data_IF_843686794875
#
_entry.id   IF_843686794875
#
_cell.length_a   1.000
_cell.length_b   1.000
_cell.length_c   1.000
_cell.angle_alpha   90.00
_cell.angle_beta   90.00
_cell.angle_gamma   90.00
#
_symmetry.space_group_name_H-M   'P 1'
#
loop_
_entity.id
_entity.type
_entity.pdbx_description
1 polymer ?
#
# COMPACT_ATOMS: atom_id res chain seq x y z
N UNK A 1 -27.77 -10.14 17.13
CA UNK A 1 -26.60 -11.06 17.46
C UNK A 1 -26.49 -12.39 17.66
N UNK A 2 -25.97 -13.24 17.06
CA UNK A 2 -25.99 -14.58 17.51
C UNK A 2 -25.42 -14.97 18.84
N UNK A 3 -25.69 -15.65 19.49
CA UNK A 3 -25.30 -15.99 21.03
C UNK A 3 -24.26 -17.30 20.98
N UNK A 4 -24.09 -17.74 19.94
CA UNK A 4 -22.56 -18.85 19.44
C UNK A 4 -21.43 -17.79 19.28
N UNK A 5 -21.74 -16.44 18.72
CA UNK A 5 -20.78 -15.78 18.46
C UNK A 5 -20.07 -14.98 19.34
N UNK A 6 -21.01 -14.63 20.65
CA UNK A 6 -20.85 -14.46 22.20
C UNK A 6 -20.11 -15.23 22.50
N UNK A 7 -20.40 -16.41 22.59
CA UNK A 7 -19.51 -18.12 23.45
C UNK A 7 -18.46 -17.80 22.71
N UNK A 8 -18.30 -18.03 21.85
CA UNK A 8 -16.92 -17.94 21.13
C UNK A 8 -15.91 -17.09 21.33
N UNK A 9 -16.67 -15.70 21.55
CA UNK A 9 -15.91 -14.31 22.02
C UNK A 9 -15.01 -14.50 23.07
N UNK A 10 -15.93 -14.74 24.72
CA UNK A 10 -16.48 -15.22 25.49
C UNK A 10 -15.14 -16.30 26.34
N UNK A 11 -15.30 -17.14 25.33
CA UNK A 11 -13.79 -18.52 25.43
C UNK A 11 -12.53 -17.78 25.33
N UNK A 12 -12.23 -17.06 23.66
CA UNK A 12 -11.22 -16.39 23.40
C UNK A 12 -10.69 -15.21 24.10
N UNK A 13 -11.26 -15.05 25.27
CA UNK A 13 -11.10 -13.77 26.28
C UNK A 13 -10.33 -15.11 27.42
N UNK A 14 -11.49 -15.72 27.32
CA UNK A 14 -11.21 -16.58 28.76
C UNK A 14 -9.70 -17.26 29.15
N UNK A 15 -9.29 -17.98 27.81
CA UNK A 15 -8.24 -18.82 27.58
C UNK A 15 -6.76 -17.32 27.60
N UNK A 16 -7.09 -16.32 27.68
CA UNK A 16 -5.87 -15.15 27.48
C UNK A 16 -5.18 -15.30 26.01
N UNK A 17 -5.91 -16.04 25.51
CA UNK A 17 -5.08 -15.71 23.55
C UNK A 17 -5.42 -14.49 23.26
N UNK A 18 -6.68 -13.80 23.68
CA UNK A 18 -6.85 -12.78 23.06
C UNK A 18 -6.94 -11.35 22.93
N UNK A 19 -5.92 -10.49 22.87
CA UNK A 19 -5.10 -9.25 22.52
C UNK A 19 -6.12 -8.82 21.46
N UNK A 20 -7.24 -7.83 21.69
CA UNK A 20 -7.71 -7.45 21.05
C UNK A 20 -7.56 -5.94 20.48
N UNK A 21 -6.46 -5.10 20.09
CA UNK A 21 -5.89 -4.04 19.80
C UNK A 21 -6.96 -3.38 19.32
N UNK A 22 -7.84 -3.41 18.44
CA UNK A 22 -8.67 -2.65 17.65
C UNK A 22 -9.65 -3.83 17.21
N UNK A 23 -10.97 -3.53 17.60
CA UNK A 23 -12.47 -4.17 16.97
C UNK A 23 -12.78 -2.49 16.28
N UNK A 24 -13.57 -3.15 15.34
CA UNK A 24 -14.67 -2.69 14.49
C UNK A 24 -15.45 -3.49 14.46
N UNK A 25 -16.96 -3.39 14.41
CA UNK A 25 -17.84 -3.53 14.62
C UNK A 25 -19.01 -2.93 13.84
N UNK A 26 -19.21 -3.54 12.26
CA UNK A 26 -20.08 -3.33 11.22
C UNK A 26 -21.22 -3.90 11.64
N UNK A 27 -22.59 -2.71 11.23
CA UNK A 27 -23.88 -3.16 11.49
C UNK A 27 -24.10 -4.48 10.61
N UNK A 28 -23.35 -5.13 9.69
CA UNK A 28 -23.70 -6.02 8.37
C UNK A 28 -23.49 -7.46 9.11
N UNK A 29 -23.31 -7.46 10.73
CA UNK A 29 -23.44 -8.66 11.59
C UNK A 29 -22.06 -9.74 11.33
N UNK A 30 -21.19 -9.22 10.92
CA UNK A 30 -19.89 -9.85 10.63
C UNK A 30 -18.77 -9.23 11.68
N UNK A 31 -18.12 -10.08 11.66
CA UNK A 31 -16.98 -9.73 12.85
C UNK A 31 -15.53 -10.17 12.74
N UNK A 32 -14.70 -8.88 12.04
CA UNK A 32 -13.61 -9.48 11.79
C UNK A 32 -12.29 -9.35 12.97
N UNK A 33 -11.88 -10.14 13.06
CA UNK A 33 -10.80 -10.46 14.04
C UNK A 33 -9.49 -10.71 12.95
N UNK A 34 -8.23 -9.55 13.52
CA UNK A 34 -6.54 -9.80 12.58
C UNK A 34 -6.16 -10.45 13.50
N UNK A 35 -5.96 -11.64 13.14
CA UNK A 35 -4.91 -12.51 14.34
C UNK A 35 -3.98 -12.55 13.46
N UNK A 36 -2.85 -11.86 13.75
CA UNK A 36 -1.34 -11.40 13.66
C UNK A 36 -0.60 -13.12 14.17
N UNK A 37 -0.98 -13.46 14.81
CA UNK A 37 -0.61 -15.23 15.40
C UNK A 37 0.84 -16.20 14.47
N UNK A 38 0.55 -15.94 13.06
CA UNK A 38 0.92 -17.18 12.74
C UNK A 38 2.41 -16.19 11.72
N UNK A 39 3.40 -17.28 11.90
CA UNK A 39 4.85 -16.25 10.79
C UNK A 39 5.01 -16.45 9.51
N UNK A 40 3.63 -16.45 8.68
CA UNK A 40 3.26 -15.70 7.85
C UNK A 40 2.53 -14.92 7.48
N UNK A 41 1.97 -14.31 8.83
CA UNK A 41 1.15 -13.23 8.70
C UNK A 41 1.82 -11.66 9.24
N UNK A 42 3.31 -11.97 9.77
CA UNK A 42 3.79 -10.99 10.15
C UNK A 42 4.54 -10.23 9.49
N UNK A 43 3.96 -10.07 8.01
CA UNK A 43 4.35 -9.54 7.08
C UNK A 43 3.62 -8.09 6.68
N UNK A 44 2.21 -7.84 7.61
CA UNK A 44 1.82 -6.62 7.12
C UNK A 44 1.98 -5.81 8.10
N UNK A 45 3.27 -5.37 7.83
CA UNK A 45 3.66 -3.75 7.87
C UNK A 45 2.60 -2.94 7.54
N UNK A 46 2.15 -2.02 8.25
CA UNK A 46 0.79 -1.20 8.01
C UNK A 46 1.39 -0.12 7.25
N UNK A 47 1.22 -0.10 5.71
CA UNK A 47 1.94 1.27 5.13
C UNK A 47 0.96 2.48 5.64
N UNK A 48 2.43 3.13 6.12
CA UNK A 48 2.54 4.56 6.89
C UNK A 48 2.31 5.64 5.93
N UNK A 49 1.44 6.43 5.67
CA UNK A 49 1.59 7.54 4.26
C UNK A 49 2.73 8.48 4.78
N UNK A 50 3.58 8.61 5.74
CA UNK A 50 4.80 8.84 6.00
C UNK A 50 5.97 8.09 5.05
N UNK A 51 5.78 6.85 5.72
CA UNK A 51 6.61 5.86 4.70
C UNK A 51 6.72 5.99 3.19
N UNK A 52 5.04 5.85 2.43
CA UNK A 52 5.05 6.05 1.53
C UNK A 52 5.68 7.73 0.70
N UNK A 53 5.42 8.60 1.78
CA UNK A 53 6.60 9.97 1.01
C UNK A 53 7.44 10.05 1.15
N UNK A 54 8.24 9.88 2.45
CA UNK A 54 9.65 9.26 2.57
C UNK A 54 10.62 8.61 1.41
N UNK A 55 9.64 7.86 1.11
CA UNK A 55 9.78 6.82 0.32
C UNK A 55 10.07 7.37 -1.46
N UNK A 56 8.97 7.93 -1.79
CA UNK A 56 8.82 8.77 -3.08
C UNK A 56 9.91 9.78 -2.97
N UNK A 57 10.24 10.84 -2.23
CA UNK A 57 11.04 11.49 -1.68
C UNK A 57 12.06 11.31 -2.47
N UNK A 58 12.85 10.07 -1.58
CA UNK A 58 14.11 9.17 -1.82
C UNK A 58 14.26 8.83 -3.43
N UNK A 59 12.99 8.59 -4.21
CA UNK A 59 13.18 8.38 -5.46
C UNK A 59 12.66 9.04 -6.80
N UNK A 60 12.37 10.56 -6.26
CA UNK A 60 11.69 11.43 -7.54
C UNK A 60 13.06 12.17 -8.33
N UNK A 61 14.02 12.14 -8.02
CA UNK A 61 15.05 12.33 -9.28
C UNK A 61 14.68 11.39 -10.68
N UNK A 62 14.25 9.89 -10.23
CA UNK A 62 14.28 8.84 -11.23
C UNK A 62 12.83 9.47 -11.90
N UNK A 63 11.77 10.51 -11.68
CA UNK A 63 10.84 10.77 -12.06
C UNK A 63 11.05 11.46 -13.13
N UNK A 64 10.13 11.52 -14.43
CA UNK A 64 9.89 11.77 -15.46
C UNK A 64 8.72 12.50 -15.93
N UNK A 65 7.83 12.63 -14.89
CA UNK A 65 6.57 13.20 -14.82
C UNK A 65 5.43 12.98 -14.13
N UNK A 66 4.47 13.80 -14.14
CA UNK A 66 3.16 12.95 -13.00
C UNK A 66 3.17 11.29 -13.34
N UNK A 67 2.86 11.05 -14.59
CA UNK A 67 2.98 9.33 -14.76
C UNK A 67 3.87 8.43 -14.33
N UNK A 68 5.20 8.82 -13.25
CA UNK A 68 5.94 8.44 -12.54
C UNK A 68 5.11 7.87 -11.07
N UNK A 69 3.61 8.65 -10.67
CA UNK A 69 2.76 8.14 -9.97
C UNK A 69 1.90 6.77 -10.39
N UNK A 70 1.73 6.70 -11.27
CA UNK A 70 1.28 5.29 -11.55
C UNK A 70 2.17 4.21 -11.66
N UNK A 71 3.36 4.51 -11.36
CA UNK A 71 4.24 3.27 -11.18
C UNK A 71 4.71 3.06 -10.18
N UNK A 72 4.59 4.33 -9.39
CA UNK A 72 4.58 4.07 -8.31
C UNK A 72 3.31 3.26 -7.19
N UNK A 73 2.17 3.77 -7.79
CA UNK A 73 0.95 2.82 -7.21
C UNK A 73 0.61 1.67 -7.59
N UNK A 74 1.25 1.38 -9.11
CA UNK A 74 1.75 -0.20 -9.35
C UNK A 74 2.87 -1.13 -8.16
N UNK A 75 3.70 -0.52 -7.92
CA UNK A 75 4.94 -0.87 -6.85
C UNK A 75 4.07 -0.97 -5.42
N UNK A 76 3.27 -0.42 -5.37
CA UNK A 76 2.60 -0.33 -3.61
C UNK A 76 1.39 -1.21 -3.86
N UNK A 77 0.73 -1.77 -4.92
CA UNK A 77 -0.63 -2.33 -5.38
C UNK A 77 0.51 -4.02 -5.47
N UNK A 78 1.51 -3.87 -6.17
CA UNK A 78 1.60 -5.57 -6.48
C UNK A 78 2.95 -6.13 -5.63
N UNK A 79 3.80 -5.14 -4.58
CA UNK A 79 4.89 -5.48 -3.66
C UNK A 79 4.51 -5.07 -2.07
N UNK A 80 3.54 -4.64 -1.81
CA UNK A 80 3.00 -4.28 -0.52
C UNK A 80 1.66 -4.23 -0.20
N UNK A 81 0.70 -4.89 -0.99
CA UNK A 81 -0.64 -5.47 -0.98
C UNK A 81 -1.61 -4.11 -0.65
N UNK A 82 -1.21 -3.15 -1.23
CA UNK A 82 -1.57 -1.73 -1.05
C UNK A 82 -3.42 -1.78 -1.41
N UNK A 83 -4.17 -1.07 -0.63
CA UNK A 83 -5.71 -1.60 -1.12
C UNK A 83 -6.84 -0.61 -1.15
N UNK A 84 -5.80 0.91 -1.03
CA UNK A 84 -6.60 2.24 -1.09
C UNK A 84 -6.73 1.84 -2.75
N UNK A 85 -7.47 2.76 -3.13
CA UNK A 85 -8.23 3.05 -4.55
C UNK A 85 -7.05 4.15 -5.37
N UNK A 86 -6.73 4.21 -6.60
CA UNK A 86 -6.11 5.16 -6.86
C UNK A 86 -6.12 6.74 -7.10
N UNK A 87 -7.53 7.18 -6.16
CA UNK A 87 -8.15 8.15 -5.59
C UNK A 87 -7.40 8.84 -4.45
N UNK A 88 -7.76 7.88 -3.77
CA UNK A 88 -6.85 8.04 -2.39
C UNK A 88 -5.66 8.27 -2.39
N UNK A 89 -4.85 7.40 -2.36
CA UNK A 89 -3.32 7.58 -3.15
C UNK A 89 -3.25 8.92 -3.79
N UNK A 90 -3.69 9.89 -4.78
CA UNK A 90 -3.63 10.58 -5.73
C UNK A 90 -3.58 11.99 -4.63
N UNK A 91 -4.81 11.57 -3.50
CA UNK A 91 -4.74 12.53 -2.83
C UNK A 91 -4.22 12.78 -1.48
N UNK A 92 -3.71 11.52 -1.10
CA UNK A 92 -2.23 11.65 -0.26
C UNK A 92 -1.03 12.11 -0.29
N UNK A 93 -0.76 11.36 -1.92
CA UNK A 93 0.56 12.72 -2.52
C UNK A 93 0.63 13.52 -2.61
N UNK A 94 -0.81 14.29 -2.66
CA UNK A 94 -1.02 15.94 -2.91
C UNK A 94 -1.13 16.54 -1.31
N UNK A 95 -1.22 15.67 -0.71
CA UNK A 95 -0.60 15.97 1.02
C UNK A 95 0.62 16.54 1.28
N UNK A 96 1.40 15.25 1.04
CA UNK A 96 2.90 14.80 1.36
C UNK A 96 3.45 15.56 0.34
N UNK A 97 3.17 16.23 -0.71
CA UNK A 97 3.91 17.33 -1.80
C UNK A 97 4.77 18.41 -0.92
N UNK A 98 3.75 19.36 0.34
CA UNK A 98 3.94 20.24 1.00
C UNK A 98 5.10 19.63 1.93
N UNK A 99 4.88 18.60 2.53
CA UNK A 99 5.07 18.07 3.84
C UNK A 99 6.90 17.64 3.56
N UNK A 100 6.95 16.85 2.29
CA UNK A 100 8.30 15.83 1.73
C UNK A 100 8.73 17.21 1.08
N UNK A 101 8.40 18.00 0.78
CA UNK A 101 8.60 18.89 -0.58
C UNK A 101 8.92 18.10 -1.97
N UNK A 102 7.62 17.60 -2.43
CA UNK A 102 7.78 16.55 -3.80
C UNK A 102 8.00 17.35 -4.75
N UNK A 103 8.89 17.30 -5.96
CA UNK A 103 9.34 18.20 -6.85
C UNK A 103 7.85 18.00 -7.96
N UNK A 104 6.74 16.98 -7.98
CA UNK A 104 6.26 16.55 -9.04
C UNK A 104 4.97 16.48 -8.06
N UNK A 105 3.69 16.92 -8.74
CA UNK A 105 2.44 17.10 -8.32
C UNK A 105 1.84 15.55 -8.70
N UNK A 106 0.47 15.50 -7.94
CA UNK A 106 0.09 14.57 -8.56
C UNK A 106 -1.65 14.73 -8.79
N UNK A 107 -1.94 15.50 -9.92
CA UNK A 107 -3.13 15.81 -10.09
C UNK A 107 -4.53 14.50 -9.74
N UNK A 108 -5.38 15.08 -9.09
CA UNK A 108 -6.58 13.89 -9.89
C UNK A 108 -7.08 13.27 -10.72
N UNK A 109 -6.72 11.76 -10.97
CA UNK A 109 -7.34 11.41 -12.36
C UNK A 109 -5.89 11.04 -13.10
N UNK A 110 -4.49 10.68 -12.55
CA UNK A 110 -3.22 11.11 -12.93
C UNK A 110 -2.86 9.88 -13.28
N UNK A 111 -3.03 8.72 -12.23
CA UNK A 111 -3.43 7.36 -11.97
C UNK A 111 -4.06 6.91 -13.69
N UNK A 112 -5.62 6.76 -13.35
CA UNK A 112 -6.47 6.83 -14.43
C UNK A 112 -6.03 7.16 -15.90
N UNK A 113 -5.38 7.99 -15.98
CA UNK A 113 -5.10 8.75 -17.32
C UNK A 113 -4.03 7.97 -17.78
N UNK A 114 -3.05 7.61 -16.98
CA UNK A 114 -1.88 7.06 -17.22
C UNK A 114 -2.49 5.51 -17.40
N UNK A 115 -2.86 4.45 -16.80
CA UNK A 115 -3.62 3.39 -17.38
C UNK A 115 -4.33 3.23 -18.14
N UNK A 116 -4.80 4.03 -18.64
CA UNK A 116 -5.68 4.30 -20.43
C UNK A 116 -4.70 4.84 -21.43
N UNK A 117 -3.66 5.09 -21.17
CA UNK A 117 -2.72 5.29 -22.16
C UNK A 117 -1.30 4.04 -22.30
N UNK A 118 -1.55 3.37 -21.25
CA UNK A 118 -0.24 2.54 -21.11
C UNK A 118 -0.87 1.02 -20.43
N UNK A 119 -1.32 0.29 -20.73
CA UNK A 119 -2.08 -1.42 -20.78
C UNK A 119 -1.31 -2.15 -20.08
N UNK A 120 0.04 -1.78 -20.34
CA UNK A 120 1.20 -2.64 -19.63
C UNK A 120 0.94 -2.48 -18.14
N UNK A 121 0.54 -1.06 -17.42
CA UNK A 121 0.42 -0.88 -16.29
C UNK A 121 -0.87 -1.85 -15.42
N UNK A 122 -1.80 -2.43 -15.97
CA UNK A 122 -2.74 -3.47 -15.82
C UNK A 122 -1.85 -4.46 -15.36
N UNK A 123 -0.54 -5.29 -15.85
CA UNK A 123 -0.06 -6.11 -15.62
C UNK A 123 0.50 -6.04 -14.20
N UNK A 124 0.74 -7.02 -13.68
CA UNK A 124 1.56 -7.60 -12.49
C UNK A 124 2.97 -7.00 -12.43
N UNK A 125 3.27 -6.18 -11.24
CA UNK A 125 5.06 -5.54 -11.93
C UNK A 125 5.86 -7.04 -11.76
N UNK A 126 5.58 -7.84 -11.58
CA UNK A 126 6.48 -9.41 -11.39
C UNK A 126 6.56 -9.83 -13.07
N UNK A 127 5.71 -9.15 -13.91
CA UNK A 127 5.72 -9.52 -15.45
C UNK A 127 6.34 -8.22 -16.69
N UNK A 128 7.14 -7.31 -15.93
CA UNK A 128 7.15 -6.26 -16.92
C UNK A 128 8.08 -6.67 -17.75
N UNK A 129 9.50 -6.97 -16.76
CA UNK A 129 10.59 -7.58 -17.78
C UNK A 129 10.24 -8.85 -18.90
N UNK A 130 9.64 -10.05 -18.14
CA UNK A 130 9.22 -10.35 -19.38
C UNK A 130 8.42 -10.24 -20.60
N UNK A 131 7.51 -8.81 -20.25
CA UNK A 131 6.81 -8.23 -21.03
C UNK A 131 7.58 -6.76 -21.75
N UNK A 132 8.84 -6.99 -22.02
CA UNK A 132 9.41 -5.75 -22.34
C UNK A 132 9.34 -4.48 -21.96
N UNK A 133 8.82 -4.44 -20.79
CA UNK A 133 8.12 -3.00 -20.05
C UNK A 133 9.24 -2.17 -20.41
N UNK A 134 9.09 -0.76 -20.21
CA UNK A 134 10.25 0.22 -20.58
C UNK A 134 11.52 0.07 -19.20
N UNK A 135 12.41 0.22 -19.94
CA UNK A 135 13.31 -0.14 -18.38
C UNK A 135 13.11 0.78 -17.77
N UNK A 136 13.29 2.08 -17.51
CA UNK A 136 12.76 3.38 -16.60
C UNK A 136 11.43 2.95 -16.13
N UNK A 137 10.93 2.49 -16.28
CA UNK A 137 9.63 1.85 -15.02
C UNK A 137 9.91 1.06 -14.53
N UNK A 138 10.24 -0.26 -14.71
CA UNK A 138 11.23 -1.59 -14.27
C UNK A 138 11.61 -0.61 -12.83
N UNK A 139 13.62 0.10 -13.50
CA UNK A 139 13.83 0.81 -12.49
C UNK A 139 13.20 1.03 -11.51
N UNK A 140 12.47 2.50 -11.50
CA UNK A 140 12.03 2.80 -11.00
C UNK A 140 10.72 2.16 -9.73
N UNK A 141 10.31 1.13 -10.20
CA UNK A 141 9.45 0.18 -9.34
C UNK A 141 10.73 -0.22 -8.41
N UNK A 142 11.84 -0.75 -8.85
CA UNK A 142 12.93 -1.70 -7.99
C UNK A 142 13.49 -0.52 -6.66
N UNK A 143 13.17 0.60 -7.27
CA UNK A 143 14.53 1.82 -6.48
C UNK A 143 13.20 2.09 -5.50
N UNK A 144 12.08 2.47 -5.76
CA UNK A 144 10.69 2.70 -5.01
C UNK A 144 10.49 1.44 -4.10
N UNK A 145 10.74 0.54 -4.47
CA UNK A 145 10.75 -0.80 -3.39
C UNK A 145 11.92 -0.85 -2.30
N UNK A 146 12.98 -0.55 -2.79
CA UNK A 146 14.23 -0.42 -1.90
C UNK A 146 13.69 0.45 -1.03
N UNK A 147 13.78 1.50 -1.38
CA UNK A 147 13.58 2.69 -0.32
C UNK A 147 12.58 2.68 0.73
N UNK A 148 11.03 2.09 -0.05
CA UNK A 148 10.01 2.25 1.01
C UNK A 148 10.40 0.83 2.01
N UNK A 149 11.01 -0.33 1.67
CA UNK A 149 11.50 -1.41 2.69
C UNK A 149 12.65 -1.11 3.39
N UNK A 150 13.48 0.27 3.48
CA UNK A 150 14.16 1.06 4.54
C UNK A 150 13.54 1.72 5.35
N UNK A 151 12.43 2.33 4.43
CA UNK A 151 11.44 3.19 5.58
C UNK A 151 10.58 1.96 6.41
N UNK A 152 10.12 1.29 6.02
CA UNK A 152 9.51 0.24 6.73
C UNK A 152 10.23 -0.13 7.92
N UNK A 153 11.37 -0.64 7.53
CA UNK A 153 12.28 -1.06 8.25
C UNK A 153 12.97 -0.41 9.39
N UNK A 154 12.77 1.54 9.18
CA UNK A 154 13.79 1.92 10.32
C UNK A 154 12.54 2.53 11.53
N UNK A 155 11.12 1.69 11.61
CA UNK A 155 10.12 1.81 12.37
C UNK A 155 9.70 0.47 13.60
N UNK A 156 11.19 -0.31 13.26
CA UNK A 156 11.32 -1.73 14.10
C UNK A 156 12.19 -1.26 15.38
#
# INVERSE_FOLDING_TARGET
MNDELKMRLFQAIASGGLRVTNLILENTGSLYFNDYGTAEGQRRQVLSREAIGRAVKAVQDQFWGNSSYAIIFCALRDCFDYTENASLFESTINELQQEYALDYACPQNTIYSTFHNNTYLQLPVDKWEANHVKPRSVLLVKAFRTALERELDSFR
#
